data_IF_614799187595
#
_entry.id   IF_614799187595
#
_cell.length_a   1.000
_cell.length_b   1.000
_cell.length_c   1.000
_cell.angle_alpha   90.00
_cell.angle_beta   90.00
_cell.angle_gamma   90.00
#
_symmetry.space_group_name_H-M   'P 1'
#
loop_
_entity.id
_entity.type
_entity.pdbx_description
1 polymer ?
#
# COMPACT_ATOMS: atom_id res chain seq x y z
N UNK A 1 0.78 22.79 -3.79
CA UNK A 1 0.24 20.91 -3.25
C UNK A 1 1.61 20.90 -3.37
N UNK A 2 1.25 20.55 -1.17
CA UNK A 2 2.81 20.10 -0.50
C UNK A 2 2.78 18.36 -0.57
N UNK A 3 3.95 18.73 -1.37
CA UNK A 3 4.89 17.54 -1.58
C UNK A 3 5.31 16.47 -0.16
N UNK A 4 4.88 17.18 1.41
CA UNK A 4 4.69 16.52 2.22
C UNK A 4 4.12 15.97 2.82
N UNK A 5 2.57 15.79 1.76
CA UNK A 5 1.59 14.18 1.75
C UNK A 5 1.80 13.66 1.69
N UNK A 6 2.85 13.05 0.58
CA UNK A 6 2.93 11.89 -0.33
C UNK A 6 3.75 11.51 0.65
N UNK A 7 4.88 12.07 0.84
CA UNK A 7 6.23 11.42 1.50
C UNK A 7 5.77 10.73 3.03
N UNK A 8 4.55 11.17 3.87
CA UNK A 8 3.33 11.24 4.56
C UNK A 8 3.13 9.65 4.67
N UNK A 9 2.11 9.62 3.12
CA UNK A 9 1.83 8.06 3.06
C UNK A 9 2.22 6.86 2.47
N UNK A 10 3.07 6.90 2.19
CA UNK A 10 4.27 5.81 2.17
C UNK A 10 5.12 5.54 3.64
N UNK A 11 5.20 5.97 4.37
CA UNK A 11 5.50 5.76 5.60
C UNK A 11 4.47 5.36 6.24
N UNK A 12 2.96 5.76 6.24
CA UNK A 12 2.35 5.44 7.00
C UNK A 12 1.52 3.57 6.03
N UNK A 13 1.73 3.54 4.65
CA UNK A 13 1.61 2.23 4.13
C UNK A 13 2.61 1.43 4.49
N UNK A 14 4.04 1.29 4.52
CA UNK A 14 4.72 0.40 5.12
C UNK A 14 4.22 0.04 6.70
N UNK A 15 4.24 1.13 7.23
CA UNK A 15 3.69 1.02 8.47
C UNK A 15 2.60 0.31 9.18
N UNK A 16 1.50 0.42 8.34
CA UNK A 16 -0.13 -0.59 8.63
C UNK A 16 -0.30 -1.60 9.01
N UNK A 17 0.50 -2.41 8.17
CA UNK A 17 0.80 -4.09 9.10
C UNK A 17 1.81 -4.40 10.12
N UNK A 18 1.13 -4.85 10.97
CA UNK A 18 1.77 -4.96 12.43
C UNK A 18 2.36 -6.41 12.44
N UNK A 19 3.94 -6.30 11.72
CA UNK A 19 4.62 -7.59 12.02
C UNK A 19 4.98 -8.07 12.76
N UNK A 20 5.40 -9.71 12.95
CA UNK A 20 6.31 -9.91 14.24
C UNK A 20 7.85 -9.50 13.97
N UNK A 21 8.69 -9.07 15.51
CA UNK A 21 9.72 -9.44 15.37
C UNK A 21 10.77 -10.06 15.22
N UNK A 22 10.15 -11.66 15.18
CA UNK A 22 11.24 -12.63 14.78
C UNK A 22 11.23 -12.59 13.44
N UNK A 23 12.44 -13.04 12.70
CA UNK A 23 12.96 -13.43 11.61
C UNK A 23 11.73 -13.93 9.99
N UNK A 24 10.54 -14.19 10.63
CA UNK A 24 9.82 -14.73 9.59
C UNK A 24 8.67 -13.34 9.69
N UNK A 25 8.48 -12.38 10.63
CA UNK A 25 8.54 -11.15 10.50
C UNK A 25 8.55 -9.90 9.69
N UNK A 26 9.92 -10.23 10.29
CA UNK A 26 10.89 -9.50 9.24
C UNK A 26 10.94 -9.86 7.71
N UNK A 27 11.11 -10.90 7.30
CA UNK A 27 10.89 -11.36 5.60
C UNK A 27 9.27 -10.54 5.33
N UNK A 28 8.17 -10.66 5.90
CA UNK A 28 6.75 -10.47 5.64
C UNK A 28 6.58 -9.05 5.44
N UNK A 29 7.90 -8.35 5.87
CA UNK A 29 8.03 -6.55 6.13
C UNK A 29 8.43 -6.61 4.72
N UNK A 30 9.34 -6.48 5.02
CA UNK A 30 10.30 -6.55 3.83
C UNK A 30 10.04 -6.83 2.56
N UNK A 31 8.82 -7.87 2.50
CA UNK A 31 7.90 -7.99 0.93
C UNK A 31 6.75 -6.77 1.11
N UNK A 32 6.77 -6.71 1.83
CA UNK A 32 5.38 -5.47 2.06
C UNK A 32 6.09 -4.42 2.04
N UNK A 33 7.06 -3.74 2.00
CA UNK A 33 7.80 -2.45 1.73
C UNK A 33 8.33 -2.88 -0.12
N UNK A 34 8.10 -3.86 -0.81
CA UNK A 34 8.52 -4.07 -2.20
C UNK A 34 6.80 -3.82 -2.69
N UNK A 35 5.99 -4.34 -2.64
CA UNK A 35 4.32 -3.93 -2.54
C UNK A 35 4.00 -2.51 -2.72
N UNK A 36 4.22 -2.09 -1.13
CA UNK A 36 3.78 -0.50 -0.86
C UNK A 36 4.77 0.70 -1.70
N UNK A 37 5.84 -0.23 -2.13
CA UNK A 37 6.88 0.91 -3.63
C UNK A 37 6.04 0.97 -4.61
N UNK A 38 5.64 -0.67 -5.00
CA UNK A 38 5.14 -0.53 -6.32
C UNK A 38 3.85 0.25 -6.33
N UNK A 39 2.92 0.20 -5.31
CA UNK A 39 1.60 1.56 -5.31
C UNK A 39 2.11 2.47 -5.28
N UNK A 40 2.79 3.33 -4.87
CA UNK A 40 3.64 4.66 -4.50
C UNK A 40 4.32 4.85 -5.87
N UNK A 41 5.21 3.70 -6.22
CA UNK A 41 5.73 3.85 -7.82
C UNK A 41 4.71 3.99 -8.83
N UNK A 42 3.99 3.72 -8.74
CA UNK A 42 2.86 3.19 -9.80
C UNK A 42 2.89 4.78 -10.61
N UNK A 43 2.67 4.71 -11.69
CA UNK A 43 2.54 5.79 -13.03
C UNK A 43 1.31 5.70 -13.67
N UNK A 44 0.56 4.79 -13.59
CA UNK A 44 -0.72 5.02 -14.90
C UNK A 44 -1.97 3.88 -13.37
N UNK A 45 -3.14 3.96 -14.07
CA UNK A 45 -3.74 3.56 -13.16
C UNK A 45 -4.18 1.95 -12.91
N UNK A 46 -3.28 1.10 -14.40
CA UNK A 46 -3.47 -0.25 -14.28
C UNK A 46 -1.92 -0.40 -13.44
N UNK A 47 -1.22 0.00 -13.51
CA UNK A 47 -0.10 -0.21 -12.67
C UNK A 47 -0.65 -0.16 -11.05
N UNK A 48 -1.16 0.67 -10.47
CA UNK A 48 -1.80 0.97 -9.74
C UNK A 48 -2.53 -0.26 -9.54
N UNK A 49 -3.90 -0.25 -9.78
CA UNK A 49 -4.46 -1.40 -9.50
C UNK A 49 -3.98 -2.82 -9.50
N UNK A 50 -3.06 -3.18 -10.15
CA UNK A 50 -2.35 -4.80 -9.95
C UNK A 50 -1.42 -4.64 -8.92
N UNK A 51 -0.86 -3.25 -8.54
CA UNK A 51 -0.13 -3.02 -7.11
C UNK A 51 -0.80 -2.94 -5.87
N UNK A 52 -2.03 -2.74 -6.00
CA UNK A 52 -3.39 -2.81 -5.11
C UNK A 52 -3.77 -4.15 -5.05
N UNK A 53 -4.04 -5.03 -5.84
CA UNK A 53 -4.55 -6.43 -5.90
C UNK A 53 -2.75 -7.28 -5.30
N UNK A 54 -1.97 -7.34 -5.29
CA UNK A 54 -0.81 -7.76 -5.21
C UNK A 54 -0.67 -7.40 -3.19
N UNK A 55 -1.17 -6.18 -3.20
CA UNK A 55 -1.31 -5.69 -1.60
C UNK A 55 -2.63 -6.53 -0.91
N UNK A 56 -3.26 -6.92 -1.47
CA UNK A 56 -4.87 -7.36 -1.02
C UNK A 56 -4.35 -8.58 -1.09
N UNK A 57 -4.09 -9.36 -1.99
CA UNK A 57 -3.82 -10.88 -1.50
C UNK A 57 -2.51 -10.90 -0.88
N UNK A 58 -1.42 -10.08 -0.70
CA UNK A 58 -0.44 -10.98 -0.13
C UNK A 58 -1.01 -10.35 1.46
N UNK A 59 -2.10 -9.34 1.79
CA UNK A 59 -2.69 -9.45 3.34
C UNK A 59 -3.29 -10.08 3.39
N UNK A 60 -4.00 -10.91 2.39
CA UNK A 60 -5.06 -11.82 2.74
C UNK A 60 -4.43 -13.23 2.93
N UNK A 61 -3.08 -13.53 2.17
CA UNK A 61 -2.88 -14.42 2.65
C UNK A 61 -2.40 -14.44 3.90
N UNK A 62 -1.82 -13.76 4.66
CA UNK A 62 -0.66 -13.40 6.01
C UNK A 62 -1.91 -13.34 7.12
N UNK A 63 -3.15 -13.26 6.39
CA UNK A 63 -4.70 -13.13 7.75
C UNK A 63 -4.59 -14.57 7.95
N UNK A 64 -4.76 -15.29 6.67
CA UNK A 64 -5.55 -16.58 6.37
C UNK A 64 -4.51 -17.77 7.15
N UNK A 65 -3.14 -17.21 7.16
CA UNK A 65 -2.04 -18.12 7.74
C UNK A 65 -1.93 -17.28 9.32
N UNK A 66 -2.31 -16.93 9.42
CA UNK A 66 -2.48 -16.16 11.35
C UNK A 66 -1.43 -15.28 11.31
N UNK A 67 -0.74 -14.83 10.45
CA UNK A 67 0.47 -13.86 10.60
C UNK A 67 0.19 -12.77 11.47
N UNK A 68 -1.14 -12.32 10.58
CA UNK A 68 -1.87 -10.92 10.75
C UNK A 68 -3.64 -11.31 11.49
N UNK A 69 -3.87 -10.20 12.45
CA UNK A 69 -4.91 -9.88 12.78
C UNK A 69 -6.15 -10.13 11.68
N UNK A 70 -7.11 -10.46 11.76
CA UNK A 70 -8.36 -10.75 11.17
C UNK A 70 -8.88 -9.48 11.25
N UNK A 71 -8.97 -8.93 12.40
CA UNK A 71 -9.67 -7.39 12.97
C UNK A 71 -8.81 -6.27 12.75
N UNK A 72 -8.02 -5.92 12.13
CA UNK A 72 -7.26 -4.80 11.74
C UNK A 72 -8.30 -3.96 10.86
N UNK A 73 -9.00 -3.24 11.51
CA UNK A 73 -9.61 -2.22 10.49
C UNK A 73 -8.84 -0.92 9.92
N UNK A 74 -8.06 -1.12 11.24
CA UNK A 74 -7.45 0.65 10.70
C UNK A 74 -6.47 0.38 9.61
N UNK A 75 -5.47 -0.44 9.95
CA UNK A 75 -5.01 -1.30 8.67
C UNK A 75 -5.52 -1.47 7.19
N UNK A 76 -6.45 -1.74 7.01
CA UNK A 76 -7.24 -1.81 5.86
C UNK A 76 -7.79 -0.36 5.28
N UNK A 77 -8.73 0.58 6.30
CA UNK A 77 -8.63 1.70 5.71
C UNK A 77 -7.44 2.43 5.50
N UNK A 78 -6.46 2.15 6.16
CA UNK A 78 -5.17 2.93 5.53
C UNK A 78 -4.98 2.54 3.82
N UNK A 79 -4.81 1.06 4.15
CA UNK A 79 -4.01 0.89 2.58
C UNK A 79 -4.91 1.56 1.51
N UNK A 80 -6.83 0.96 1.93
CA UNK A 80 -7.32 1.62 1.24
C UNK A 80 -7.59 3.41 0.73
N UNK A 81 -7.16 4.08 1.49
CA UNK A 81 -7.23 5.15 1.78
C UNK A 81 -5.90 5.93 0.89
N UNK A 82 -4.65 5.34 1.01
CA UNK A 82 -3.33 5.79 0.32
C UNK A 82 -3.70 5.25 -1.24
N UNK A 83 -4.04 3.95 -1.75
CA UNK A 83 -4.54 4.17 -2.69
C UNK A 83 -5.24 4.75 -3.28
N UNK A 84 -5.95 5.08 -2.73
CA UNK A 84 -7.27 5.97 -3.69
C UNK A 84 -6.43 7.30 -3.64
N UNK A 85 -5.43 8.04 -2.97
CA UNK A 85 -4.99 9.17 -2.87
C UNK A 85 -4.07 9.24 -3.72
N UNK A 86 -3.49 7.91 -4.44
CA UNK A 86 -2.71 7.88 -5.10
C UNK A 86 -3.31 7.80 -6.75
N UNK A 87 -4.45 7.05 -6.94
CA UNK A 87 -5.46 6.83 -7.59
C UNK A 87 -5.70 8.72 -8.25
N UNK A 88 -6.27 9.42 -7.39
CA UNK A 88 -6.78 10.64 -6.97
C UNK A 88 -5.55 11.33 -7.64
N UNK A 89 -4.41 11.10 -7.03
CA UNK A 89 -2.99 11.90 -8.13
C UNK A 89 -3.17 11.95 -9.47
N UNK A 90 -2.74 10.35 -9.88
CA UNK A 90 -3.05 10.03 -10.90
C UNK A 90 -3.78 10.60 -12.10
N UNK A 91 -4.98 10.48 -11.65
CA UNK A 91 -6.23 10.94 -12.38
C UNK A 91 -5.95 12.59 -12.83
N UNK A 92 -5.37 13.39 -11.79
CA UNK A 92 -4.82 14.75 -11.84
C UNK A 92 -4.26 15.10 -12.58
N UNK A 93 -2.91 14.33 -12.94
CA UNK A 93 -1.92 13.97 -14.15
C UNK A 93 -2.45 13.96 -15.02
N UNK A 94 -3.15 12.91 -15.57
CA UNK A 94 -3.96 13.23 -16.74
C UNK A 94 -4.87 13.53 -17.33
N UNK A 95 -5.36 14.52 -16.17
CA UNK A 95 -6.50 15.81 -16.46
C UNK A 95 -5.67 16.68 -16.78
N UNK A 96 -4.68 16.88 -15.85
CA UNK A 96 -4.19 17.78 -16.18
C UNK A 96 -2.78 18.21 -17.40
N UNK A 97 -2.39 17.38 -17.85
CA UNK A 97 -0.96 16.98 -18.90
C UNK A 97 -1.67 15.88 -19.94
N UNK A 98 -2.95 15.48 -20.50
CA UNK A 98 -3.16 14.90 -21.22
C UNK A 98 -2.63 13.36 -21.71
N UNK A 99 -1.77 12.91 -21.02
CA UNK A 99 -1.37 11.85 -20.96
C UNK A 99 -2.43 10.53 -21.17
#
# INVERSE_FOLDING_TARGET
MSTTSVSNDFNTLINAPKFSDDPVGHRQKQRWQLIAGDIYKSTSREALLEARGRAEGYIHGLVDAGHLSTRDTERDYLVLSIVQRRREFLQKLLNEYGY
#
